data_IF_623587030788
#
_entry.id   IF_623587030788
#
_cell.length_a   1.000
_cell.length_b   1.000
_cell.length_c   1.000
_cell.angle_alpha   90.00
_cell.angle_beta   90.00
_cell.angle_gamma   90.00
#
_symmetry.space_group_name_H-M   'P 1'
#
loop_
_entity.id
_entity.type
_entity.pdbx_description
1 polymer ?
#
# COMPACT_ATOMS: atom_id res chain seq x y z
N UNK A 1 -28.15 11.10 29.54
CA UNK A 1 -26.57 11.00 29.89
C UNK A 1 -25.82 10.63 28.47
N UNK A 2 -25.46 11.57 27.72
CA UNK A 2 -24.86 11.37 26.61
C UNK A 2 -23.32 12.15 26.44
N UNK A 3 -22.88 11.55 27.23
CA UNK A 3 -21.19 12.17 26.73
C UNK A 3 -20.05 10.92 27.03
N UNK A 4 -20.07 10.04 26.04
CA UNK A 4 -18.93 9.43 25.49
C UNK A 4 -18.74 9.11 23.89
N UNK A 5 -19.97 10.00 22.91
CA UNK A 5 -19.21 10.41 22.31
C UNK A 5 -18.48 10.75 20.72
N UNK A 6 -18.42 12.04 21.13
CA UNK A 6 -17.83 12.83 20.27
C UNK A 6 -16.23 13.16 19.91
N UNK A 7 -15.38 12.35 21.23
CA UNK A 7 -13.73 13.10 21.17
C UNK A 7 -13.38 11.21 20.27
N UNK A 8 -13.90 10.32 20.71
CA UNK A 8 -13.12 9.08 20.08
C UNK A 8 -14.01 9.01 19.17
N UNK A 9 -14.63 9.38 18.09
CA UNK A 9 -15.12 9.13 16.80
C UNK A 9 -13.97 9.92 16.20
N UNK A 10 -13.53 11.52 16.50
CA UNK A 10 -12.92 12.03 15.77
C UNK A 10 -11.30 11.52 15.67
N UNK A 11 -10.87 10.79 16.54
CA UNK A 11 -9.86 10.20 16.69
C UNK A 11 -9.18 9.30 15.92
N UNK A 12 -10.79 8.15 15.65
CA UNK A 12 -10.69 6.87 14.45
C UNK A 12 -10.69 6.97 13.24
N UNK A 13 -10.76 8.65 12.45
CA UNK A 13 -10.88 9.18 11.84
C UNK A 13 -9.43 10.22 11.06
N UNK A 14 -8.99 10.34 12.09
CA UNK A 14 -7.26 11.05 12.10
C UNK A 14 -6.48 10.45 10.56
N UNK A 15 -5.79 11.08 10.39
CA UNK A 15 -4.42 10.58 9.73
C UNK A 15 -3.62 10.10 10.58
N UNK A 16 -3.50 10.16 11.82
CA UNK A 16 -2.91 9.40 12.57
C UNK A 16 -3.40 7.67 12.70
N UNK A 17 -4.51 7.56 13.43
CA UNK A 17 -5.49 6.37 13.94
C UNK A 17 -5.09 5.85 12.02
N UNK A 18 -5.39 6.36 11.09
CA UNK A 18 -5.18 5.62 9.52
C UNK A 18 -3.64 4.61 9.55
N UNK A 19 -2.44 5.97 10.33
CA UNK A 19 -1.19 5.28 9.91
C UNK A 19 -0.66 4.15 10.94
N UNK A 20 -1.63 4.53 12.76
CA UNK A 20 -1.03 3.32 13.19
C UNK A 20 -2.26 1.90 13.15
N UNK A 21 -3.20 2.53 11.88
CA UNK A 21 -3.95 1.10 11.38
C UNK A 21 -3.33 0.03 10.19
N UNK A 22 -2.89 1.13 9.65
CA UNK A 22 -2.10 0.41 8.49
C UNK A 22 -0.53 -0.09 8.83
N UNK A 23 0.38 0.29 9.87
CA UNK A 23 1.02 -0.19 10.55
C UNK A 23 0.58 -1.65 11.58
N UNK A 24 -0.29 -1.78 11.88
CA UNK A 24 -0.96 -2.94 12.21
C UNK A 24 -0.98 -4.28 11.03
N UNK A 25 -1.64 -3.85 9.73
CA UNK A 25 -1.64 -4.39 8.71
C UNK A 25 -0.01 -4.74 7.86
N UNK A 26 0.63 -3.63 8.20
CA UNK A 26 1.90 -4.08 7.41
C UNK A 26 2.80 -4.92 8.19
N UNK A 27 2.58 -5.24 9.54
CA UNK A 27 3.36 -6.09 10.38
C UNK A 27 3.53 -7.33 10.14
N UNK A 28 2.26 -8.36 9.70
CA UNK A 28 2.14 -9.61 9.15
C UNK A 28 3.33 -9.59 7.91
N UNK A 29 3.25 -8.63 6.78
CA UNK A 29 4.47 -8.69 5.92
C UNK A 29 6.00 -8.29 6.20
N UNK A 30 6.26 -8.23 7.68
CA UNK A 30 7.35 -7.54 8.40
C UNK A 30 8.07 -6.36 7.97
N UNK A 31 7.05 -5.52 7.68
CA UNK A 31 7.18 -4.06 7.31
C UNK A 31 6.52 -3.21 8.59
N UNK A 32 7.21 -2.51 8.94
CA UNK A 32 6.51 -1.07 9.21
C UNK A 32 6.47 0.21 8.96
N UNK A 33 6.45 1.02 9.22
CA UNK A 33 5.75 2.25 8.36
C UNK A 33 6.93 2.95 7.84
N UNK A 34 8.00 3.07 9.12
CA UNK A 34 9.63 3.70 8.90
C UNK A 34 10.37 2.97 7.76
N UNK A 35 10.07 1.45 7.68
CA UNK A 35 10.94 0.52 6.78
C UNK A 35 10.19 0.92 5.75
N UNK A 36 9.07 0.73 5.24
CA UNK A 36 8.81 1.05 3.96
C UNK A 36 8.60 2.74 3.59
N UNK A 37 9.41 3.56 4.44
CA UNK A 37 9.58 5.00 3.88
C UNK A 37 11.38 4.89 3.53
N UNK A 38 12.04 3.89 3.96
CA UNK A 38 13.72 3.62 3.40
C UNK A 38 13.47 3.19 2.37
N UNK A 39 12.66 2.22 1.37
CA UNK A 39 12.73 1.41 0.52
C UNK A 39 11.42 2.04 -0.31
N UNK A 40 11.15 3.79 -0.17
CA UNK A 40 10.26 4.54 -0.86
C UNK A 40 10.84 4.44 -2.43
N UNK A 41 10.35 4.91 -3.87
CA UNK A 41 11.01 4.67 -4.73
C UNK A 41 10.71 6.35 -4.60
N UNK A 42 12.20 6.85 -4.76
CA UNK A 42 12.74 8.31 -5.06
C UNK A 42 12.82 9.36 -6.21
N UNK A 43 13.30 7.95 -7.42
CA UNK A 43 12.96 8.78 -9.10
C UNK A 43 11.75 8.49 -9.52
N UNK A 44 11.50 9.56 -10.31
CA UNK A 44 9.80 9.40 -10.97
C UNK A 44 9.55 8.41 -11.64
N UNK A 45 10.78 8.05 -12.38
CA UNK A 45 10.50 6.55 -13.14
C UNK A 45 10.16 5.71 -12.65
N UNK A 46 10.81 5.19 -11.55
CA UNK A 46 10.90 4.14 -10.68
C UNK A 46 9.03 4.19 -9.42
N UNK A 47 8.85 5.31 -9.44
CA UNK A 47 7.24 5.49 -8.82
C UNK A 47 6.60 5.36 -9.93
N UNK A 48 6.54 6.09 -11.26
CA UNK A 48 5.57 5.06 -11.82
C UNK A 48 5.56 3.41 -12.63
N UNK A 49 6.67 2.87 -12.24
CA UNK A 49 7.01 1.31 -12.43
C UNK A 49 6.41 0.90 -10.90
N UNK A 50 6.55 1.56 -9.99
CA UNK A 50 5.67 1.06 -8.84
C UNK A 50 4.29 1.12 -8.62
N UNK A 51 3.98 2.21 -9.89
CA UNK A 51 2.68 2.46 -9.66
C UNK A 51 1.67 1.44 -10.89
N UNK A 52 2.24 0.88 -11.93
CA UNK A 52 2.03 -0.07 -12.61
C UNK A 52 2.03 -0.96 -11.84
N UNK A 53 2.90 -1.43 -10.97
CA UNK A 53 2.58 -2.90 -10.42
C UNK A 53 1.76 -2.75 -9.24
N UNK A 54 1.59 -1.86 -8.66
CA UNK A 54 0.51 -1.73 -7.60
C UNK A 54 -0.95 -1.74 -8.31
N UNK A 55 -1.39 -1.08 -9.73
CA UNK A 55 -2.31 -1.55 -10.48
C UNK A 55 -2.62 -2.20 -10.53
N UNK A 56 -1.71 -3.30 -11.39
CA UNK A 56 -1.36 -4.52 -11.90
C UNK A 56 -2.17 -5.54 -10.68
N UNK A 57 -1.53 -5.68 -9.37
CA UNK A 57 -2.14 -5.81 -7.86
C UNK A 57 -3.45 -5.80 -7.40
N UNK A 58 -3.72 -4.56 -7.43
CA UNK A 58 -5.37 -4.33 -6.91
C UNK A 58 -6.01 -4.69 -8.02
N UNK A 59 -6.06 -4.73 -9.32
CA UNK A 59 -6.72 -5.29 -10.73
C UNK A 59 -7.12 -7.02 -10.77
N UNK A 60 -6.40 -7.39 -9.87
CA UNK A 60 -6.26 -9.04 -9.74
C UNK A 60 -6.37 -9.71 -8.37
N UNK A 61 -7.61 -9.51 -8.13
CA UNK A 61 -7.82 -10.04 -6.91
C UNK A 61 -7.37 -11.49 -6.62
N UNK A 62 -6.61 -12.61 -7.70
CA UNK A 62 -5.68 -13.86 -7.09
C UNK A 62 -4.55 -13.18 -6.64
N UNK A 63 -3.53 -12.42 -7.18
CA UNK A 63 -2.66 -11.99 -6.91
C UNK A 63 -3.14 -11.28 -5.15
N UNK A 64 -3.60 -10.60 -5.47
CA UNK A 64 -4.13 -9.51 -4.04
C UNK A 64 -4.55 -10.12 -2.61
N UNK A 65 -5.28 -10.90 -3.16
CA UNK A 65 -5.62 -12.53 -1.96
C UNK A 65 -4.41 -13.32 -2.13
N UNK A 66 -3.88 -13.35 -2.65
CA UNK A 66 -2.32 -14.70 -2.65
C UNK A 66 -1.47 -13.90 -1.74
N UNK A 67 -1.10 -12.27 -2.09
CA UNK A 67 -0.38 -11.76 -1.16
C UNK A 67 -1.30 -11.45 0.51
N UNK A 68 -2.27 -11.27 0.24
CA UNK A 68 -2.76 -11.52 1.88
C UNK A 68 -2.52 -12.69 2.27
N UNK A 69 -2.71 -13.67 1.62
CA UNK A 69 -2.69 -15.21 2.66
C UNK A 69 -1.49 -15.17 2.27
N UNK A 70 -0.31 -15.38 2.13
CA UNK A 70 0.80 -15.44 2.09
C UNK A 70 2.17 -14.62 2.95
N UNK A 71 1.38 -13.45 3.04
CA UNK A 71 2.17 -12.58 3.80
C UNK A 71 3.31 -11.75 3.23
N UNK A 72 3.33 -12.45 1.49
CA UNK A 72 4.47 -11.77 0.50
C UNK A 72 4.15 -11.44 -1.06
N UNK A 73 4.43 -10.58 -1.33
CA UNK A 73 4.36 -9.68 -2.80
C UNK A 73 4.51 -11.07 -3.75
N UNK A 74 3.58 -11.23 -4.76
CA UNK A 74 3.73 -12.31 -5.92
C UNK A 74 4.99 -11.43 -7.14
N UNK A 75 5.98 -11.34 -6.63
CA UNK A 75 7.06 -10.93 -7.76
C UNK A 75 6.87 -11.67 -8.96
N UNK A 76 7.02 -12.89 -9.26
CA UNK A 76 7.43 -13.21 -10.76
C UNK A 76 5.46 -13.18 -11.41
N UNK A 77 4.75 -13.52 -10.99
CA UNK A 77 3.59 -12.87 -12.06
C UNK A 77 3.30 -11.29 -12.44
N UNK A 78 3.90 -11.04 -11.32
CA UNK A 78 3.47 -8.99 -10.99
C UNK A 78 4.85 -8.44 -12.39
N UNK A 79 6.16 -8.97 -12.16
CA UNK A 79 6.99 -8.92 -13.02
C UNK A 79 6.43 -9.05 -14.51
N UNK A 80 5.83 -10.36 -14.93
CA UNK A 80 5.75 -11.03 -15.88
C UNK A 80 4.21 -9.83 -16.60
N UNK A 81 3.50 -9.80 -15.51
CA UNK A 81 2.40 -8.67 -15.63
C UNK A 81 2.65 -7.14 -16.63
N UNK A 82 3.74 -6.87 -15.39
CA UNK A 82 3.93 -5.25 -15.53
C UNK A 82 5.18 -4.73 -16.58
N UNK A 83 6.11 -6.07 -16.82
CA UNK A 83 7.39 -6.26 -17.54
C UNK A 83 8.38 -5.26 -16.57
N UNK A 84 8.10 -4.83 -15.57
CA UNK A 84 8.37 -4.08 -14.50
C UNK A 84 9.91 -5.63 -13.74
N UNK A 85 10.88 -5.35 -13.75
CA UNK A 85 11.98 -5.82 -13.42
C UNK A 85 11.82 -6.61 -11.76
N UNK A 86 11.85 -7.81 -11.28
CA UNK A 86 11.71 -8.74 -10.00
C UNK A 86 12.69 -7.89 -9.33
N UNK A 87 14.03 -7.60 -9.41
CA UNK A 87 14.71 -6.10 -8.65
C UNK A 87 14.45 -4.98 -8.56
N UNK A 88 13.12 -4.51 -9.05
CA UNK A 88 12.64 -3.14 -8.86
C UNK A 88 11.62 -3.27 -7.72
N UNK A 89 11.00 -4.46 -8.21
CA UNK A 89 9.92 -4.86 -7.32
C UNK A 89 9.92 -5.01 -5.91
N UNK A 90 10.99 -5.99 -5.83
CA UNK A 90 12.19 -6.44 -4.47
C UNK A 90 12.65 -5.54 -3.87
N UNK A 91 13.36 -4.63 -4.78
CA UNK A 91 13.75 -3.10 -4.48
C UNK A 91 12.74 -2.33 -3.49
N UNK A 92 10.88 -2.28 -3.66
CA UNK A 92 10.07 -1.70 -3.13
C UNK A 92 8.84 -2.40 -2.59
N UNK A 93 9.45 -3.44 -2.33
CA UNK A 93 8.04 -4.23 -2.10
C UNK A 93 7.07 -3.38 -0.92
N UNK A 94 8.11 -3.18 0.00
CA UNK A 94 6.90 -2.58 1.48
C UNK A 94 6.16 -1.55 0.93
N UNK A 95 6.85 -0.93 0.05
CA UNK A 95 5.97 0.70 -0.51
C UNK A 95 4.78 -0.11 -1.57
N UNK A 96 4.86 -1.00 -2.31
CA UNK A 96 4.11 -1.84 -3.18
C UNK A 96 2.88 -2.35 -2.04
N UNK A 97 3.16 -3.13 -1.52
CA UNK A 97 2.44 -3.60 -0.21
C UNK A 97 1.86 -2.82 0.76
N UNK A 98 2.27 -1.63 1.13
CA UNK A 98 1.25 -0.21 1.64
C UNK A 98 0.02 0.33 0.37
N UNK A 99 1.08 0.37 -0.29
CA UNK A 99 -0.14 0.91 -1.14
C UNK A 99 -1.05 0.29 -1.74
N UNK A 100 -0.90 -0.84 -1.84
CA UNK A 100 -2.18 -1.75 -1.97
C UNK A 100 -2.90 -2.23 -1.00
N UNK A 101 -2.38 -2.02 0.01
CA UNK A 101 -3.22 -2.06 1.40
C UNK A 101 -3.98 -0.36 1.22
N UNK A 102 -3.68 0.52 1.57
CA UNK A 102 -4.11 1.73 1.34
C UNK A 102 -5.34 2.09 0.13
N UNK A 103 -5.22 1.63 -0.51
CA UNK A 103 -5.97 1.52 -2.05
C UNK A 103 -7.07 0.99 -2.18
N UNK A 104 -6.79 -0.18 -1.42
CA UNK A 104 -7.99 -0.94 -1.15
C UNK A 104 -8.75 -1.41 0.40
N UNK A 105 -8.00 -1.00 0.93
CA UNK A 105 -8.44 -0.44 2.20
C UNK A 105 -9.08 0.79 2.88
N UNK A 106 -9.80 0.75 3.99
CA UNK A 106 -11.05 2.01 4.45
C UNK A 106 -9.54 3.25 5.21
N UNK A 107 -9.09 4.11 4.15
CA UNK A 107 -7.84 5.02 4.23
C UNK A 107 -8.15 6.56 3.66
N UNK A 108 -8.77 7.09 3.66
CA UNK A 108 -9.19 8.04 3.23
C UNK A 108 -8.64 9.36 2.52
N UNK A 109 -7.86 10.06 3.93
CA UNK A 109 -6.83 10.36 4.09
C UNK A 109 -5.32 10.14 3.09
N UNK A 110 -4.60 8.64 3.49
CA UNK A 110 -3.87 8.09 2.96
C UNK A 110 -4.16 8.24 1.39
N UNK A 111 -5.12 7.60 1.21
CA UNK A 111 -5.17 7.61 -0.37
C UNK A 111 -4.99 8.40 -1.14
N UNK A 112 -5.34 9.95 -0.85
CA UNK A 112 -5.16 11.56 -1.60
C UNK A 112 -3.63 11.27 -2.13
N UNK A 113 -2.64 10.39 -1.22
CA UNK A 113 -1.84 10.30 -1.28
C UNK A 113 -0.77 9.63 -2.56
N UNK A 114 -1.60 9.06 -2.88
CA UNK A 114 -1.92 7.82 -4.12
C UNK A 114 -2.60 8.03 -5.07
N UNK A 115 -3.72 9.01 -5.30
CA UNK A 115 -4.55 9.35 -6.31
C UNK A 115 -3.58 9.57 -7.63
N UNK A 116 -2.04 10.16 -8.18
CA UNK A 116 -1.62 9.97 -8.91
C UNK A 116 -1.31 8.71 -9.67
N UNK A 117 -1.36 7.47 -8.74
CA UNK A 117 -1.65 6.15 -9.50
C UNK A 117 -2.51 5.94 -10.69
N UNK A 118 -3.66 6.52 -10.08
CA UNK A 118 -5.06 6.79 -11.59
C UNK A 118 -4.57 7.35 -12.50
N UNK A 119 -3.97 8.73 -12.01
CA UNK A 119 -3.93 9.48 -13.70
C UNK A 119 -3.11 8.42 -14.41
N UNK A 120 -3.92 9.03 -15.73
CA UNK A 120 -3.18 8.26 -17.27
C UNK A 120 -2.15 9.30 -17.48
N UNK A 121 -1.32 9.43 -17.72
CA UNK A 121 -0.37 10.09 -18.50
C UNK A 121 0.10 10.25 -19.51
#
# INVERSE_FOLDING_TARGET
>A
MENTSYSEICDTKSIKSQIERLDMELYPFGYNFWDVEKDSPRKNKDIYRCADVIKALIDDQKLMGSMLQKGFIPIKPLSKRTKVSSKLIEAHEGYIVMAALVLTGNYPDLQLYYDFIFDEE
#
